data_IF_135552999483
#
_entry.id   IF_135552999483
#
_cell.length_a   1.000
_cell.length_b   1.000
_cell.length_c   1.000
_cell.angle_alpha   90.00
_cell.angle_beta   90.00
_cell.angle_gamma   90.00
#
_symmetry.space_group_name_H-M   'P 1'
#
loop_
_entity.id
_entity.type
_entity.pdbx_description
1 polymer ?
#
# COMPACT_ATOMS: atom_id res chain seq x y z
N UNK A 1 1.35 -0.83 -3.26
CA UNK A 1 2.26 -0.89 -4.19
C UNK A 1 3.96 -0.24 -4.34
N UNK A 2 4.72 -0.51 -5.19
CA UNK A 2 5.69 0.34 -5.16
C UNK A 2 5.56 1.34 -6.34
N UNK A 3 4.92 1.46 -6.92
CA UNK A 3 5.28 2.21 -7.87
C UNK A 3 4.13 3.64 -7.62
N UNK A 4 4.33 4.80 -8.61
CA UNK A 4 3.92 6.21 -7.41
C UNK A 4 2.34 6.43 -8.49
N UNK A 5 1.76 5.66 -8.86
CA UNK A 5 0.64 5.97 -10.08
C UNK A 5 -0.46 6.07 -8.91
N UNK A 6 -0.63 6.44 -7.31
CA UNK A 6 -1.53 7.19 -6.79
C UNK A 6 -0.82 8.87 -6.58
N UNK A 7 0.14 9.09 -6.62
CA UNK A 7 1.07 10.84 -6.59
C UNK A 7 -0.08 11.10 -7.91
N UNK A 8 0.57 10.33 -9.17
CA UNK A 8 0.55 10.87 -10.34
C UNK A 8 -0.67 10.81 -10.78
N UNK A 9 -1.83 10.32 -10.32
CA UNK A 9 -3.11 10.24 -10.15
C UNK A 9 -3.70 11.76 -8.81
N UNK A 10 -3.00 12.33 -8.34
CA UNK A 10 -3.46 13.52 -7.58
C UNK A 10 -3.75 13.65 -6.30
N UNK A 11 -3.49 11.84 -5.64
CA UNK A 11 -3.27 11.79 -4.14
C UNK A 11 -2.23 12.31 -3.77
N UNK A 12 -2.77 13.32 -2.68
CA UNK A 12 -1.27 13.66 -1.50
C UNK A 12 -0.97 13.11 -0.13
N UNK A 13 -1.46 12.52 0.55
CA UNK A 13 -1.26 11.66 1.23
C UNK A 13 -1.09 9.87 1.02
N UNK A 14 -0.10 9.28 0.54
CA UNK A 14 0.00 7.85 0.23
C UNK A 14 0.70 7.45 1.01
N UNK A 15 0.88 6.15 1.56
CA UNK A 15 1.65 5.73 2.69
C UNK A 15 2.32 4.19 2.24
N UNK A 16 3.31 4.08 1.35
CA UNK A 16 4.10 2.93 0.80
C UNK A 16 4.52 2.47 2.05
N UNK A 17 3.72 0.95 1.82
CA UNK A 17 3.74 -0.41 2.52
C UNK A 17 5.28 -0.31 2.71
N UNK A 18 5.74 -1.05 1.35
CA UNK A 18 6.86 -1.71 0.58
C UNK A 18 7.63 -0.40 0.17
N UNK A 19 7.75 0.45 0.40
CA UNK A 19 8.93 1.75 -0.43
C UNK A 19 8.00 1.93 -1.73
N UNK A 20 9.00 2.80 -2.47
CA UNK A 20 8.70 3.25 -3.50
C UNK A 20 9.56 3.19 -4.85
N UNK A 21 9.42 2.42 -5.91
CA UNK A 21 10.47 1.88 -6.48
C UNK A 21 11.58 3.28 -7.64
N UNK A 22 11.06 4.62 -7.22
CA UNK A 22 11.53 5.28 -7.71
C UNK A 22 12.47 6.58 -6.98
N UNK A 23 12.89 5.44 -5.67
CA UNK A 23 13.55 6.17 -4.99
C UNK A 23 14.72 4.81 -4.85
N UNK A 24 15.99 4.84 -3.63
CA UNK A 24 16.91 3.79 -3.62
C UNK A 24 17.31 4.21 -1.91
N UNK A 25 17.41 3.42 -1.34
CA UNK A 25 17.70 3.45 0.17
C UNK A 25 19.34 3.21 0.41
N UNK A 26 20.19 3.09 1.25
CA UNK A 26 21.49 2.62 1.93
C UNK A 26 21.15 1.49 2.64
N UNK A 27 21.91 0.27 1.99
CA UNK A 27 21.54 -1.10 2.74
C UNK A 27 22.02 -1.40 4.38
N UNK A 28 22.70 -0.40 4.63
CA UNK A 28 23.34 -0.21 5.91
C UNK A 28 22.57 0.74 6.66
N UNK A 29 21.41 1.45 5.85
CA UNK A 29 20.79 2.46 7.00
C UNK A 29 19.46 2.57 6.50
N UNK A 30 18.01 2.22 6.53
CA UNK A 30 17.31 2.21 5.39
C UNK A 30 16.52 3.56 5.42
N UNK A 31 16.93 4.25 6.97
CA UNK A 31 16.24 5.79 6.80
C UNK A 31 16.81 6.86 5.60
N UNK A 32 17.92 6.31 4.63
CA UNK A 32 18.66 7.13 4.37
C UNK A 32 18.03 6.96 2.23
N UNK A 33 17.34 7.66 2.35
CA UNK A 33 16.61 7.97 0.97
C UNK A 33 17.16 8.87 0.00
N UNK A 34 17.01 8.24 -1.51
CA UNK A 34 17.48 8.93 -2.56
C UNK A 34 16.75 8.70 -4.00
N UNK A 35 16.25 9.88 -4.36
CA UNK A 35 15.56 9.90 -5.45
C UNK A 35 16.61 9.38 -6.63
N UNK A 36 16.09 8.34 -7.86
CA UNK A 36 16.55 7.36 -9.03
C UNK A 36 16.22 8.34 -9.94
N UNK A 37 17.05 9.02 -10.96
CA UNK A 37 17.36 9.44 -11.77
C UNK A 37 17.15 8.66 -13.05
N UNK A 38 16.60 8.50 -14.06
CA UNK A 38 16.21 7.74 -14.81
C UNK A 38 15.09 6.62 -14.19
N UNK A 39 15.81 5.09 -15.12
CA UNK A 39 15.60 4.04 -14.76
C UNK A 39 16.85 3.16 -14.56
N UNK A 40 17.82 3.38 -13.92
CA UNK A 40 18.59 2.68 -13.60
C UNK A 40 19.36 2.93 -12.28
N UNK A 41 19.24 2.03 -11.00
CA UNK A 41 20.54 2.53 -10.09
C UNK A 41 21.58 1.70 -10.19
N UNK A 42 22.86 2.25 -10.07
CA UNK A 42 23.84 1.51 -10.48
C UNK A 42 24.94 1.23 -9.11
N UNK A 43 25.38 -0.16 -9.57
CA UNK A 43 26.65 -0.69 -8.22
C UNK A 43 27.09 0.00 -7.41
N UNK A 44 28.00 1.41 -8.59
CA UNK A 44 28.70 2.03 -7.98
C UNK A 44 28.42 3.17 -7.11
N UNK A 45 27.00 3.53 -7.07
CA UNK A 45 26.24 4.24 -6.40
C UNK A 45 26.05 3.86 -4.86
N UNK A 46 26.38 4.93 -4.30
CA UNK A 46 26.46 5.08 -2.58
C UNK A 46 25.86 6.13 -1.68
N UNK A 47 25.69 5.79 -0.69
CA UNK A 47 24.99 6.86 0.43
C UNK A 47 26.52 7.63 0.48
N UNK A 48 26.00 8.72 2.09
CA UNK A 48 27.08 9.53 2.49
C UNK A 48 28.02 8.35 3.77
N UNK A 49 27.66 7.27 3.89
CA UNK A 49 28.37 6.32 4.67
C UNK A 49 28.86 5.55 3.96
N UNK A 50 29.24 5.44 2.60
CA UNK A 50 29.97 4.19 1.82
C UNK A 50 29.31 3.41 1.48
N UNK A 51 28.26 2.80 2.01
CA UNK A 51 27.38 1.75 1.79
C UNK A 51 26.69 1.64 0.05
N UNK A 52 26.31 0.43 -0.27
CA UNK A 52 25.74 0.26 -1.58
C UNK A 52 24.08 1.01 -1.24
N UNK A 53 23.83 1.64 -2.41
CA UNK A 53 22.21 2.12 -2.67
C UNK A 53 21.93 0.80 -3.13
N UNK A 54 20.77 0.36 -3.10
CA UNK A 54 19.54 -0.73 -3.52
C UNK A 54 18.09 0.15 -3.79
N UNK A 55 17.33 -0.70 -4.31
CA UNK A 55 16.04 0.17 -4.49
C UNK A 55 15.12 0.18 -2.91
N UNK A 56 14.26 1.57 -3.07
CA UNK A 56 13.56 1.59 -1.65
C UNK A 56 12.46 0.49 -1.71
N UNK A 57 12.79 -0.80 -1.71
CA UNK A 57 11.44 -1.39 -1.61
C UNK A 57 11.73 -2.79 -0.45
N UNK A 58 10.95 -3.13 -0.41
CA UNK A 58 10.96 -4.20 0.86
C UNK A 58 10.77 -5.65 0.26
N UNK A 59 11.57 -6.35 0.62
CA UNK A 59 12.00 -7.87 0.18
C UNK A 59 11.17 -8.69 1.30
N UNK A 60 11.08 -9.96 0.89
CA UNK A 60 10.46 -10.71 1.90
C UNK A 60 11.62 -11.03 2.24
N UNK A 61 11.15 -11.25 4.02
CA UNK A 61 12.06 -11.39 4.96
C UNK A 61 12.45 -10.06 5.22
N UNK A 62 12.38 -9.32 5.34
CA UNK A 62 12.27 -7.88 5.96
C UNK A 62 11.42 -7.49 6.62
N UNK A 63 11.53 -6.01 8.00
CA UNK A 63 10.64 -5.93 8.03
C UNK A 63 9.58 -4.74 6.94
N UNK A 64 8.33 -4.66 7.92
CA UNK A 64 7.39 -3.13 7.01
C UNK A 64 7.62 -2.04 7.96
N UNK A 65 8.20 -1.38 7.51
CA UNK A 65 8.82 -0.22 8.73
C UNK A 65 7.15 0.55 9.02
N UNK A 66 6.56 0.80 7.90
CA UNK A 66 5.14 1.65 7.71
C UNK A 66 4.06 1.02 8.15
N UNK A 67 4.40 -0.03 8.90
CA UNK A 67 2.86 -1.39 9.38
C UNK A 67 2.48 -0.86 10.44
N UNK A 68 3.27 -0.49 11.83
CA UNK A 68 2.60 0.34 12.70
C UNK A 68 1.92 1.76 12.62
N UNK A 69 2.45 2.46 11.62
CA UNK A 69 1.62 3.73 11.37
C UNK A 69 0.14 3.31 10.47
N UNK A 70 0.49 2.45 9.48
CA UNK A 70 -0.86 1.82 9.04
C UNK A 70 -1.68 1.62 9.67
N UNK A 71 -1.38 0.33 10.56
CA UNK A 71 -2.61 0.57 11.44
C UNK A 71 -2.86 0.86 12.28
N UNK A 72 -2.27 2.02 12.73
CA UNK A 72 -2.92 3.73 13.83
C UNK A 72 -4.14 4.24 12.98
N UNK A 73 -3.45 4.50 11.83
CA UNK A 73 -4.39 5.24 10.32
C UNK A 73 -5.72 4.44 10.42
N UNK A 74 -5.79 3.12 10.01
CA UNK A 74 -6.99 1.86 9.84
C UNK A 74 -8.12 2.12 11.05
N UNK A 75 -7.13 2.43 12.19
CA UNK A 75 -8.10 2.50 13.30
C UNK A 75 -9.21 3.21 13.70
N UNK A 76 -8.88 4.32 13.12
CA UNK A 76 -9.55 5.76 13.06
C UNK A 76 -10.18 5.84 11.29
N UNK A 77 -10.73 4.80 10.70
CA UNK A 77 -11.32 5.09 9.41
C UNK A 77 -13.02 4.85 10.05
N UNK A 78 -13.93 5.66 9.32
CA UNK A 78 -15.07 4.94 9.05
C UNK A 78 -15.38 4.47 8.07
N UNK A 79 -15.10 4.65 6.87
CA UNK A 79 -14.50 3.78 6.10
C UNK A 79 -13.16 2.97 5.70
N UNK A 80 -13.30 1.76 5.28
CA UNK A 80 -12.27 1.05 4.79
C UNK A 80 -12.42 0.54 3.28
N UNK A 81 -11.35 0.96 2.23
CA UNK A 81 -11.54 -0.16 0.92
C UNK A 81 -10.41 -0.98 0.90
N UNK A 82 -10.35 -1.67 0.69
CA UNK A 82 -9.82 -3.14 -0.09
C UNK A 82 -10.12 -3.12 -1.25
N UNK A 83 -8.59 -3.19 -2.37
CA UNK A 83 -8.85 -2.88 -3.84
C UNK A 83 -7.47 -3.73 -4.51
N UNK A 84 -8.15 -4.44 -5.21
CA UNK A 84 -6.56 -5.04 -5.98
C UNK A 84 -5.89 -5.72 -5.26
N UNK A 85 -6.27 -6.78 -4.35
CA UNK A 85 -5.25 -7.54 -3.70
C UNK A 85 -5.61 -8.79 -3.37
N UNK A 86 -5.02 -9.79 -3.54
CA UNK A 86 -5.12 -11.25 -2.74
C UNK A 86 -5.35 -11.30 -0.90
N UNK A 87 -4.79 -10.33 -0.59
CA UNK A 87 -5.25 -10.33 0.93
C UNK A 87 -4.24 -11.60 1.47
N UNK A 88 -3.17 -12.45 1.16
CA UNK A 88 -1.99 -13.37 0.99
C UNK A 88 -0.82 -13.11 1.71
N UNK A 89 -0.51 -11.58 1.98
CA UNK A 89 0.95 -11.37 2.30
C UNK A 89 0.78 -10.18 3.20
N UNK A 90 1.53 -11.30 4.32
CA UNK A 90 1.32 -10.56 6.05
C UNK A 90 2.59 -9.79 5.68
N UNK A 91 2.32 -8.38 6.58
CA UNK A 91 1.62 -8.23 7.64
C UNK A 91 0.45 -7.42 7.20
N UNK A 92 0.41 -7.07 5.43
CA UNK A 92 -0.53 -6.17 5.06
C UNK A 92 -2.01 -6.79 4.94
N UNK A 93 -1.72 -7.60 4.49
CA UNK A 93 -3.20 -8.52 4.83
C UNK A 93 -3.92 -8.42 6.03
N UNK A 94 -3.48 -7.90 7.26
CA UNK A 94 -4.13 -7.78 8.34
C UNK A 94 -4.80 -6.51 8.79
N UNK A 95 -4.57 -5.66 7.88
CA UNK A 95 -4.91 -4.04 8.41
C UNK A 95 -6.28 -4.28 8.58
N UNK A 96 -7.23 -4.57 7.83
CA UNK A 96 -8.36 -4.58 8.33
C UNK A 96 -9.25 -5.02 9.16
N UNK A 97 -8.04 -5.61 9.82
CA UNK A 97 -8.60 -6.22 11.18
C UNK A 97 -8.39 -5.05 12.23
N UNK A 98 -7.54 -4.02 12.13
CA UNK A 98 -7.31 -2.84 12.90
C UNK A 98 -8.62 -1.88 12.62
N UNK A 99 -9.16 -2.29 11.34
CA UNK A 99 -10.71 -1.28 11.41
C UNK A 99 -11.43 -1.55 12.25
N UNK A 100 -12.29 -0.20 12.67
CA UNK A 100 -12.96 -0.64 13.52
C UNK A 100 -14.84 -1.70 13.68
N UNK A 101 -14.95 -2.26 14.25
CA UNK A 101 -16.17 -3.17 13.41
C UNK A 101 -17.26 -2.57 12.97
N UNK A 102 -17.29 -1.00 13.53
CA UNK A 102 -18.87 -0.22 13.07
C UNK A 102 -18.35 0.67 11.28
N UNK A 103 -17.16 0.83 11.16
CA UNK A 103 -16.77 1.18 9.91
C UNK A 103 -17.21 0.42 8.35
N UNK A 104 -17.58 0.90 7.69
CA UNK A 104 -18.41 0.35 6.65
C UNK A 104 -16.91 -0.45 5.85
N UNK A 105 -16.30 -1.59 5.45
CA UNK A 105 -15.69 -2.30 5.21
C UNK A 105 -15.44 -2.80 3.52
N UNK A 106 -15.57 -2.07 2.28
CA UNK A 106 -15.61 -2.80 0.98
C UNK A 106 -14.13 -3.59 0.32
N UNK A 107 -14.41 -4.38 -0.09
CA UNK A 107 -13.25 -5.60 -0.99
C UNK A 107 -13.76 -5.23 -2.49
N UNK A 108 -13.15 -4.84 -2.88
CA UNK A 108 -12.80 -4.35 -4.75
C UNK A 108 -12.10 -5.37 -5.51
N UNK A 109 -12.28 -6.45 -5.92
CA UNK A 109 -11.73 -7.34 -6.59
C UNK A 109 -12.45 -8.52 -7.80
N UNK A 110 -11.92 -8.95 -9.21
CA UNK A 110 -13.11 -9.64 -9.56
C UNK A 110 -13.07 -11.06 -9.24
N UNK A 111 -12.15 -11.37 -8.12
CA UNK A 111 -12.29 -12.82 -7.23
C UNK A 111 -13.08 -12.14 -5.81
N UNK A 112 -13.67 -11.35 -5.84
CA UNK A 112 -13.95 -10.31 -4.07
C UNK A 112 -14.52 -11.79 -3.50
N UNK A 113 -15.62 -12.64 -4.29
CA UNK A 113 -16.38 -13.74 -3.29
C UNK A 113 -15.61 -14.82 -3.24
N UNK A 114 -14.19 -15.00 -3.64
CA UNK A 114 -13.61 -16.23 -3.14
C UNK A 114 -12.81 -16.01 -2.20
N UNK A 115 -12.82 -14.24 -1.78
CA UNK A 115 -11.69 -14.40 -1.00
C UNK A 115 -12.23 -14.61 0.67
N UNK A 116 -11.40 -15.14 1.37
CA UNK A 116 -11.61 -15.28 2.51
C UNK A 116 -11.55 -14.17 3.81
N UNK A 117 -12.30 -13.51 4.25
CA UNK A 117 -12.02 -12.39 5.11
C UNK A 117 -13.52 -12.72 6.29
N UNK A 118 -12.86 -12.22 7.49
CA UNK A 118 -14.12 -12.23 8.48
C UNK A 118 -14.63 -11.03 8.78
N UNK A 119 -15.64 -10.73 8.78
CA UNK A 119 -16.78 -9.30 9.33
C UNK A 119 -17.78 -9.19 8.55
N UNK A 120 -18.23 -8.00 8.47
CA UNK A 120 -19.24 -7.50 7.55
C UNK A 120 -18.08 -6.75 6.51
N UNK A 121 -18.21 -7.54 5.54
CA UNK A 121 -17.54 -6.71 4.51
C UNK A 121 -18.62 -6.73 3.08
N UNK A 122 -18.68 -5.58 2.25
CA UNK A 122 -19.10 -5.57 1.05
C UNK A 122 -18.52 -5.82 -0.05
N UNK A 123 -18.85 -6.97 -0.61
CA UNK A 123 -17.88 -7.26 -1.75
C UNK A 123 -18.57 -6.68 -2.83
N UNK A 124 -17.64 -6.53 -3.73
CA UNK A 124 -17.90 -6.01 -5.17
C UNK A 124 -16.84 -6.31 -6.29
N UNK A 125 -17.61 -8.02 -6.72
CA UNK A 125 -16.67 -8.57 -7.61
C UNK A 125 -16.39 -8.08 -8.91
N UNK A 126 -15.55 -6.98 -9.12
CA UNK A 126 -15.17 -6.54 -10.00
C UNK A 126 -14.04 -5.71 -10.21
N UNK A 127 -13.25 -5.20 -11.85
CA UNK A 127 -11.98 -4.64 -11.63
C UNK A 127 -12.04 -3.58 -11.14
N UNK A 128 -10.84 -3.32 -10.22
CA UNK A 128 -11.01 -1.72 -9.72
C UNK A 128 -11.33 -0.30 -10.68
N UNK A 129 -10.33 -0.21 -11.98
CA UNK A 129 -11.46 0.57 -12.46
C UNK A 129 -13.13 1.02 -12.32
N UNK A 130 -13.46 -0.44 -12.46
CA UNK A 130 -15.24 -0.22 -12.27
C UNK A 130 -16.08 0.01 -10.89
N UNK A 131 -15.11 -0.83 -10.32
CA UNK A 131 -16.05 -1.03 -9.10
C UNK A 131 -15.24 0.34 -7.74
N UNK A 132 -14.28 0.84 -8.11
CA UNK A 132 -13.81 2.02 -7.49
C UNK A 132 -14.57 3.16 -7.56
N UNK A 133 -14.84 3.62 -9.02
CA UNK A 133 -16.08 4.62 -9.66
C UNK A 133 -17.25 4.44 -8.73
N UNK A 134 -18.08 3.52 -9.30
CA UNK A 134 -18.93 2.83 -8.64
C UNK A 134 -19.43 3.27 -7.18
N UNK A 135 -18.07 2.75 -6.19
CA UNK A 135 -18.59 2.86 -5.09
C UNK A 135 -18.25 4.67 -4.58
N UNK A 136 -17.42 5.38 -4.84
CA UNK A 136 -17.22 6.61 -4.84
C UNK A 136 -18.14 7.60 -5.25
N UNK A 137 -18.73 7.01 -6.24
CA UNK A 137 -20.27 7.95 -7.08
C UNK A 137 -20.90 7.78 -6.14
N UNK A 138 -21.40 6.68 -5.66
CA UNK A 138 -22.40 6.66 -4.40
C UNK A 138 -21.98 7.02 -2.85
N UNK A 139 -21.06 6.76 -2.27
CA UNK A 139 -20.56 7.41 -0.94
C UNK A 139 -20.54 9.26 -1.44
N UNK A 140 -20.24 9.76 -2.31
CA UNK A 140 -20.24 11.22 -2.36
C UNK A 140 -21.45 11.78 -2.55
N UNK A 141 -22.60 11.38 -2.85
CA UNK A 141 -24.38 11.49 -2.92
C UNK A 141 -24.92 11.25 -1.26
N UNK A 142 -24.29 10.64 -0.73
CA UNK A 142 -24.17 10.69 0.80
C UNK A 142 -24.14 11.86 1.68
#
# INVERSE_FOLDING_TARGET
NIDDLHERAGSSNVLHLHGIITRSQSDKNPELTYDIDGWELKMEEKCELGSQLRPHVVWFGEPVPMIEKASLICSQVDIFMIIGTSLQVYPAARLINFAPTVSEKYLIDPKADEMFSKGNIIRIPEKAATGVLKIVENLLQD
#
